data_IF_170178924864
#
_entry.id   IF_170178924864
#
_cell.length_a   1.000
_cell.length_b   1.000
_cell.length_c   1.000
_cell.angle_alpha   90.00
_cell.angle_beta   90.00
_cell.angle_gamma   90.00
#
_symmetry.space_group_name_H-M   'P 1'
#
loop_
_entity.id
_entity.type
_entity.pdbx_description
1 polymer ?
#
# COMPACT_ATOMS: atom_id res chain seq x y z
N UNK A 1 18.37 2.00 4.44
CA UNK A 1 16.88 3.48 4.03
C UNK A 1 16.30 3.00 5.55
N UNK A 2 15.02 1.95 5.72
CA UNK A 2 14.67 1.62 6.67
C UNK A 2 14.96 2.16 7.96
N UNK A 3 16.20 1.59 8.04
CA UNK A 3 16.69 1.85 9.79
C UNK A 3 16.66 3.36 9.82
N UNK A 4 17.36 4.54 8.83
CA UNK A 4 17.28 5.47 9.12
C UNK A 4 16.11 6.35 9.21
N UNK A 5 15.29 6.00 8.35
CA UNK A 5 13.33 6.43 8.86
C UNK A 5 13.16 6.13 9.78
N UNK A 6 13.20 4.83 10.80
CA UNK A 6 12.98 4.37 11.84
C UNK A 6 14.02 5.81 13.02
N UNK A 7 15.31 6.01 12.54
CA UNK A 7 15.85 6.37 13.57
C UNK A 7 15.06 8.25 13.47
N UNK A 8 14.58 8.24 12.41
CA UNK A 8 14.21 10.31 12.22
C UNK A 8 12.99 10.21 12.84
N UNK A 9 12.18 9.02 12.80
CA UNK A 9 10.49 9.76 13.67
C UNK A 9 10.99 8.29 14.36
N UNK A 10 11.21 8.08 15.30
CA UNK A 10 11.01 7.51 16.46
C UNK A 10 10.26 6.98 17.47
N UNK A 11 9.70 8.28 17.73
CA UNK A 11 8.15 8.72 18.74
C UNK A 11 6.99 8.22 17.30
N UNK A 12 7.15 7.95 16.39
CA UNK A 12 5.45 8.52 15.43
C UNK A 12 5.83 6.71 14.52
N UNK A 13 7.06 5.84 14.25
CA UNK A 13 7.18 4.78 13.92
C UNK A 13 7.60 3.68 14.51
N UNK A 14 7.22 2.30 14.66
CA UNK A 14 7.68 1.70 15.04
C UNK A 14 7.94 0.17 13.67
N UNK A 15 8.36 -0.85 14.36
CA UNK A 15 8.18 -2.29 13.44
C UNK A 15 7.65 -3.24 14.32
N UNK A 16 7.29 -4.19 12.91
CA UNK A 16 6.53 -5.85 13.65
C UNK A 16 7.71 -6.63 13.76
N UNK A 17 6.96 -7.99 13.90
CA UNK A 17 7.83 -9.16 14.02
C UNK A 17 9.33 -8.93 13.65
N UNK A 18 10.06 -8.43 14.59
CA UNK A 18 11.40 -7.54 14.49
C UNK A 18 12.17 -7.78 12.76
N UNK A 19 11.44 -7.26 11.83
CA UNK A 19 11.90 -7.06 11.17
C UNK A 19 11.13 -5.55 10.64
N UNK A 20 12.36 -4.53 9.56
CA UNK A 20 12.50 -3.39 9.24
C UNK A 20 11.58 -2.69 8.87
N UNK A 21 11.35 -4.15 7.68
CA UNK A 21 10.53 -4.07 6.22
C UNK A 21 8.86 -3.96 6.97
N UNK A 22 8.67 -4.28 8.02
CA UNK A 22 6.80 -4.40 8.63
C UNK A 22 6.87 -2.92 8.99
N UNK A 23 7.02 -1.38 8.67
CA UNK A 23 6.53 -0.53 9.43
C UNK A 23 5.19 -0.48 9.90
N UNK A 24 5.15 0.07 11.12
CA UNK A 24 3.70 0.64 11.64
C UNK A 24 3.61 1.54 12.51
N UNK A 25 2.69 2.85 12.86
CA UNK A 25 2.85 3.20 13.81
C UNK A 25 3.40 3.27 14.95
N UNK A 26 4.12 3.89 15.87
CA UNK A 26 4.67 3.51 17.46
C UNK A 26 2.96 3.49 17.91
N UNK A 27 1.95 3.94 18.11
CA UNK A 27 1.62 4.34 18.91
C UNK A 27 -0.02 2.82 18.13
N UNK A 28 0.21 1.90 17.97
CA UNK A 28 -0.56 0.69 17.07
C UNK A 28 -0.39 -0.55 18.19
N UNK A 29 -1.54 -1.29 18.34
CA UNK A 29 -2.96 -0.87 17.57
C UNK A 29 -3.49 0.18 18.64
N UNK A 30 -4.66 1.00 17.65
CA UNK A 30 -5.19 1.60 18.05
C UNK A 30 -6.82 0.39 18.78
N UNK A 31 -7.10 0.41 19.89
CA UNK A 31 -8.40 -0.49 20.14
C UNK A 31 -8.95 0.24 19.73
N UNK A 32 -10.48 -0.57 19.11
CA UNK A 32 -11.75 -0.28 18.79
C UNK A 32 -12.05 0.69 17.49
N UNK A 33 -10.73 0.65 16.94
CA UNK A 33 -10.21 1.00 15.50
C UNK A 33 -10.06 0.18 14.45
N UNK A 34 -10.65 0.22 13.11
CA UNK A 34 -10.40 -0.20 12.10
C UNK A 34 -9.37 -0.19 11.50
N UNK A 35 -8.12 -1.13 11.42
CA UNK A 35 -7.14 -0.50 10.98
C UNK A 35 -6.59 -0.47 9.41
N UNK A 36 -6.29 -0.13 9.10
CA UNK A 36 -5.46 -0.30 7.55
C UNK A 36 -4.02 0.28 7.39
N UNK A 37 -3.90 -0.87 6.34
CA UNK A 37 -2.50 -1.65 5.49
C UNK A 37 -2.31 -1.66 4.49
N UNK A 38 -1.41 -1.46 3.78
CA UNK A 38 -0.44 -1.08 2.43
C UNK A 38 0.30 -2.35 2.70
N UNK A 39 1.27 -1.63 1.43
CA UNK A 39 2.79 -2.46 0.96
C UNK A 39 2.80 -2.82 -0.37
N UNK A 40 4.05 -3.19 -0.96
CA UNK A 40 4.71 -3.34 -2.00
C UNK A 40 5.89 -3.32 -2.22
N UNK A 41 6.44 -3.20 -3.13
CA UNK A 41 7.90 -3.06 -3.55
C UNK A 41 8.46 -1.96 -3.18
N UNK A 42 9.83 -1.38 -2.68
CA UNK A 42 10.54 -0.10 -2.81
C UNK A 42 10.34 0.12 -3.85
N UNK A 43 10.87 1.22 -3.94
CA UNK A 43 11.44 2.33 -5.04
C UNK A 43 10.46 3.74 -5.70
N UNK A 44 9.22 3.53 -4.34
CA UNK A 44 8.24 4.53 -5.04
C UNK A 44 8.41 5.40 -3.87
N UNK A 45 9.58 5.57 -2.77
CA UNK A 45 9.12 7.16 -1.89
C UNK A 45 8.68 8.20 -2.42
N UNK A 46 7.37 8.80 -1.42
CA UNK A 46 7.24 8.35 -0.15
C UNK A 46 6.48 7.27 -0.04
N UNK A 47 5.58 6.62 -1.15
CA UNK A 47 4.99 5.64 -1.17
C UNK A 47 5.90 4.39 -0.44
N UNK A 48 5.51 3.53 0.31
CA UNK A 48 4.28 3.66 1.31
C UNK A 48 4.69 3.80 2.56
N UNK A 49 5.76 3.90 2.77
CA UNK A 49 6.87 4.68 4.09
C UNK A 49 6.15 5.88 4.37
N UNK A 50 6.13 7.04 3.77
CA UNK A 50 5.63 8.15 4.05
C UNK A 50 4.18 8.55 4.41
N UNK A 51 3.39 7.25 4.58
CA UNK A 51 1.82 7.47 4.98
C UNK A 51 1.26 6.75 5.85
N UNK A 52 2.23 6.21 6.06
CA UNK A 52 2.14 5.41 7.75
C UNK A 52 1.90 6.34 9.29
N UNK A 53 0.79 6.78 9.69
CA UNK A 53 0.25 7.70 10.21
C UNK A 53 -1.03 7.93 10.59
N UNK A 54 -1.06 9.03 11.77
CA UNK A 54 -2.76 9.20 12.19
C UNK A 54 -3.37 9.70 10.94
N UNK A 55 -4.58 9.32 10.43
CA UNK A 55 -5.32 10.03 9.45
C UNK A 55 -5.03 9.00 8.02
N UNK A 56 -4.13 8.60 8.08
CA UNK A 56 -3.82 7.76 7.02
C UNK A 56 -3.37 6.31 7.06
N UNK A 57 -2.25 5.59 6.84
CA UNK A 57 -1.83 4.01 7.38
C UNK A 57 -1.83 3.55 8.66
N UNK A 58 -1.69 2.67 9.22
CA UNK A 58 -1.57 2.23 10.21
C UNK A 58 -0.43 1.50 10.41
N UNK A 59 0.20 0.75 9.44
CA UNK A 59 1.55 0.19 8.63
C UNK A 59 1.25 -0.06 7.66
N UNK A 60 2.63 -0.79 7.17
CA UNK A 60 3.11 -0.82 5.50
C UNK A 60 4.11 -2.32 5.99
N UNK A 61 3.73 -3.05 4.76
CA UNK A 61 5.28 -4.10 4.68
C UNK A 61 5.60 -3.66 3.29
N UNK A 62 7.25 -3.66 2.94
CA UNK A 62 8.01 -2.92 2.14
C UNK A 62 8.78 -4.12 1.54
N UNK A 63 8.62 -4.62 0.33
CA UNK A 63 9.50 -5.40 -0.05
C UNK A 63 10.66 -4.75 -0.63
N UNK A 64 11.89 -5.63 -1.12
CA UNK A 64 12.62 -5.00 -2.41
C UNK A 64 12.81 -4.13 -3.34
N UNK A 65 13.44 -3.42 -4.11
CA UNK A 65 12.94 -2.83 -4.94
C UNK A 65 12.39 -3.21 -5.84
N UNK A 66 11.06 -2.80 -6.38
CA UNK A 66 10.19 -3.14 -7.34
C UNK A 66 9.84 -4.80 -7.32
N UNK A 67 9.51 -5.07 -5.78
CA UNK A 67 9.24 -6.64 -5.52
C UNK A 67 8.44 -6.70 -4.24
N UNK A 68 7.25 -7.20 -4.33
CA UNK A 68 6.35 -7.45 -3.10
C UNK A 68 6.87 -7.82 -1.83
N UNK A 69 6.33 -7.58 -0.88
CA UNK A 69 6.97 -8.27 0.47
C UNK A 69 6.03 -9.86 0.76
N UNK A 70 6.45 -10.01 1.71
CA UNK A 70 5.94 -11.62 1.47
C UNK A 70 4.90 -11.39 2.54
N UNK A 71 3.94 -12.58 2.42
CA UNK A 71 2.98 -12.68 3.24
C UNK A 71 2.70 -12.34 4.11
N UNK A 72 4.05 -12.94 5.10
CA UNK A 72 4.24 -13.34 6.27
C UNK A 72 4.90 -11.71 6.87
N UNK A 73 5.30 -10.89 5.97
CA UNK A 73 5.40 -9.79 6.63
C UNK A 73 4.43 -8.83 6.73
N UNK A 74 3.38 -9.08 5.82
CA UNK A 74 1.45 -8.46 5.88
C UNK A 74 1.17 -9.02 6.91
N UNK A 75 1.21 -10.62 7.19
CA UNK A 75 0.61 -11.00 8.36
C UNK A 75 1.14 -10.20 9.42
N UNK A 76 2.74 -10.44 10.05
CA UNK A 76 3.43 -9.58 11.25
C UNK A 76 2.35 -8.24 11.23
N UNK A 77 2.68 -7.33 10.37
CA UNK A 77 2.04 -5.94 9.65
C UNK A 77 0.25 -6.03 10.73
N UNK A 78 -0.05 -7.02 10.05
CA UNK A 78 -1.54 -6.99 10.33
C UNK A 78 -1.94 -7.35 11.76
N UNK A 79 -1.51 -8.26 12.21
CA UNK A 79 -1.30 -8.44 13.79
C UNK A 79 -1.02 -7.58 14.29
N UNK A 80 0.47 -6.77 14.46
CA UNK A 80 0.49 -5.54 15.05
C UNK A 80 -0.32 -4.19 15.16
N UNK A 81 -1.11 -4.44 14.06
CA UNK A 81 -2.10 -3.22 13.82
C UNK A 81 -3.68 -3.26 14.12
N UNK A 82 -3.61 -4.87 14.78
CA UNK A 82 -5.21 -5.12 14.72
C UNK A 82 -5.96 -4.70 16.12
N UNK A 83 -6.61 -3.91 15.91
CA UNK A 83 -6.99 -2.59 17.48
C UNK A 83 -8.38 -3.79 17.94
N UNK A 84 -8.85 -5.24 16.92
CA UNK A 84 -10.05 -5.39 17.69
C UNK A 84 -11.26 -5.50 16.55
N UNK A 85 -11.12 -4.06 15.45
CA UNK A 85 -12.46 -4.00 14.65
C UNK A 85 -12.13 -4.45 13.17
N UNK A 86 -11.30 -5.34 12.93
CA UNK A 86 -10.53 -5.74 11.44
C UNK A 86 -9.58 -4.91 10.97
N UNK A 87 -9.16 -5.40 9.89
CA UNK A 87 -7.91 -4.72 8.91
C UNK A 87 -8.29 -4.20 7.76
N UNK A 88 -8.20 -3.42 7.18
CA UNK A 88 -8.49 -3.10 5.36
C UNK A 88 -7.60 -2.59 5.07
N UNK A 89 -7.40 -3.79 3.85
CA UNK A 89 -6.10 -3.60 3.00
C UNK A 89 -6.07 -2.88 1.66
N UNK A 90 -5.84 -1.80 1.12
CA UNK A 90 -5.08 -0.97 0.09
C UNK A 90 -4.21 -1.30 -0.47
N UNK A 91 -3.52 -1.52 -1.55
CA UNK A 91 -2.71 -1.57 -2.18
C UNK A 91 -2.93 -1.97 -3.82
N UNK A 92 -1.52 -1.54 -4.33
CA UNK A 92 -1.74 -1.75 -6.47
C UNK A 92 -2.10 -2.85 -6.61
N UNK A 93 -2.68 -2.66 -7.90
CA UNK A 93 -3.14 -3.96 -8.73
C UNK A 93 -2.29 -4.63 -9.53
N UNK A 94 -1.28 -5.48 -8.93
CA UNK A 94 0.15 -6.23 -9.32
C UNK A 94 0.06 -7.43 -8.53
N UNK A 95 0.45 -8.53 -9.80
CA UNK A 95 -0.17 -9.91 -9.62
C UNK A 95 0.50 -10.12 -8.34
N UNK A 96 1.91 -9.86 -8.45
CA UNK A 96 2.43 -9.89 -7.15
C UNK A 96 2.25 -10.14 -5.75
N UNK A 97 1.50 -8.50 -5.72
CA UNK A 97 1.09 -7.58 -4.54
C UNK A 97 -0.20 -8.37 -3.91
N UNK A 98 -1.17 -8.88 -5.38
CA UNK A 98 -2.42 -9.66 -4.93
C UNK A 98 -2.26 -10.80 -4.40
N UNK A 99 -1.25 -12.08 -4.78
CA UNK A 99 -0.72 -12.64 -4.33
C UNK A 99 -0.40 -13.24 -3.02
N UNK A 100 0.29 -12.34 -2.16
CA UNK A 100 1.05 -12.43 -0.99
C UNK A 100 0.09 -11.49 -0.44
N UNK A 101 -0.98 -10.60 -0.73
CA UNK A 101 -1.88 -10.14 0.28
C UNK A 101 -3.10 -10.97 0.34
N UNK A 102 -3.67 -11.71 -0.71
CA UNK A 102 -4.37 -12.99 -0.17
C UNK A 102 -4.23 -13.74 0.33
N UNK A 103 -3.35 -14.18 0.63
CA UNK A 103 -2.49 -15.14 1.41
C UNK A 103 -2.40 -14.57 2.84
N UNK A 104 -1.56 -13.14 2.88
CA UNK A 104 -1.90 -12.85 3.95
C UNK A 104 -3.21 -12.33 4.80
N UNK A 105 -4.27 -12.58 4.44
CA UNK A 105 -5.54 -12.26 4.24
C UNK A 105 -6.04 -13.86 5.10
N UNK A 106 -6.15 -14.79 4.14
CA UNK A 106 -5.98 -15.88 4.61
C UNK A 106 -5.42 -16.19 5.55
N UNK A 107 -4.10 -16.20 6.06
CA UNK A 107 -3.26 -16.73 7.37
C UNK A 107 -3.71 -15.65 8.54
N UNK A 108 -4.16 -14.22 8.07
CA UNK A 108 -4.71 -13.37 9.44
C UNK A 108 -6.52 -14.07 9.86
N UNK A 109 -7.00 -14.77 8.88
CA UNK A 109 -8.46 -14.85 9.54
C UNK A 109 -8.38 -16.70 10.26
N UNK A 110 -6.82 -17.67 10.17
CA UNK A 110 -6.65 -18.49 10.80
C UNK A 110 -6.47 -17.79 12.51
N UNK A 111 -6.04 -16.48 12.67
CA UNK A 111 -5.87 -15.86 14.16
C UNK A 111 -6.88 -15.13 14.22
N UNK A 112 -8.21 -15.62 13.18
CA UNK A 112 -9.65 -14.98 13.78
C UNK A 112 -9.62 -13.42 13.38
N UNK A 113 -8.57 -12.99 12.32
CA UNK A 113 -8.37 -11.27 11.47
C UNK A 113 -9.42 -11.32 10.67
N UNK A 114 -10.39 -10.49 10.63
CA UNK A 114 -11.23 -10.28 9.70
C UNK A 114 -10.40 -9.14 8.77
N UNK A 115 -10.04 -9.13 7.64
CA UNK A 115 -9.13 -8.69 6.79
C UNK A 115 -10.46 -8.18 5.43
N UNK A 116 -10.25 -7.08 4.86
CA UNK A 116 -10.75 -6.94 3.58
C UNK A 116 -10.18 -6.22 2.55
N UNK A 117 -9.99 -6.14 1.31
CA UNK A 117 -9.38 -6.25 0.77
C UNK A 117 -10.15 -4.92 -0.30
N UNK A 118 -9.12 -3.87 -0.90
CA UNK A 118 -9.69 -3.05 -1.70
C UNK A 118 -8.48 -2.48 -2.68
N UNK A 119 -8.42 -3.13 -4.09
CA UNK A 119 -7.57 -3.21 -4.80
C UNK A 119 -7.53 -1.64 -5.86
N UNK A 120 -6.53 -0.91 -5.55
CA UNK A 120 -6.36 0.21 -6.38
C UNK A 120 -6.34 0.44 -8.28
N UNK A 121 -7.37 0.81 -8.59
CA UNK A 121 -7.14 0.73 -9.83
C UNK A 121 -7.55 2.16 -10.53
N UNK A 122 -6.60 3.08 -10.21
CA UNK A 122 -6.67 4.23 -10.62
C UNK A 122 -5.87 4.54 -12.35
N UNK A 123 -5.35 3.92 -12.71
CA UNK A 123 -4.37 4.10 -13.98
C UNK A 123 -5.26 3.74 -14.87
N UNK A 124 -5.53 4.78 -15.52
CA UNK A 124 -6.29 4.59 -16.90
C UNK A 124 -5.74 4.91 -18.28
N UNK A 125 -4.94 4.19 -17.69
CA UNK A 125 -3.69 3.56 -19.01
C UNK A 125 -3.43 2.65 -19.14
N UNK A 126 -3.68 1.67 -18.36
CA UNK A 126 -3.24 0.50 -18.37
C UNK A 126 -4.69 -0.43 -18.65
N UNK A 127 -5.44 -0.25 -18.89
CA UNK A 127 -6.73 -0.49 -19.19
C UNK A 127 -7.79 0.15 -19.30
N UNK A 128 -8.79 -0.24 -20.52
CA UNK A 128 -10.10 0.42 -20.92
C UNK A 128 -11.15 0.20 -19.85
N UNK A 129 -11.98 1.12 -19.60
CA UNK A 129 -13.15 1.30 -18.96
C UNK A 129 -13.90 0.31 -18.34
N UNK A 130 -14.07 -0.68 -19.62
CA UNK A 130 -15.25 -2.14 -19.62
C UNK A 130 -13.92 -2.89 -18.81
N UNK A 131 -13.11 -2.92 -18.52
CA UNK A 131 -12.11 -3.65 -17.67
C UNK A 131 -11.13 -3.14 -16.39
N UNK A 132 -11.83 -2.22 -16.05
CA UNK A 132 -11.53 -1.24 -14.88
C UNK A 132 -10.92 -2.41 -13.80
N UNK A 133 -11.47 -3.21 -13.86
CA UNK A 133 -10.55 -4.42 -12.49
C UNK A 133 -9.08 -4.90 -13.44
N UNK A 134 -8.88 -4.80 -14.08
CA UNK A 134 -7.26 -5.33 -14.70
C UNK A 134 -6.39 -4.11 -14.84
N UNK A 135 -6.83 -2.93 -14.29
CA UNK A 135 -5.99 -1.22 -14.32
C UNK A 135 -5.04 -1.67 -13.17
N UNK A 136 -3.90 -1.24 -12.99
CA UNK A 136 -2.50 -0.77 -11.90
C UNK A 136 -3.46 -0.08 -11.03
N UNK A 137 -3.09 0.10 -10.01
CA UNK A 137 -3.20 0.92 -9.16
C UNK A 137 -1.89 1.92 -8.43
N UNK A 138 -1.56 2.99 -8.81
CA UNK A 138 -0.63 4.14 -8.96
C UNK A 138 -0.34 5.29 -8.26
N UNK A 139 -0.30 6.49 -8.46
CA UNK A 139 -0.50 7.33 -7.57
C UNK A 139 -1.56 8.39 -7.04
N UNK A 140 -2.96 7.51 -7.20
CA UNK A 140 -3.93 7.94 -6.71
C UNK A 140 -4.18 7.01 -5.57
N UNK A 141 -3.55 5.68 -5.43
CA UNK A 141 -3.33 5.49 -3.66
C UNK A 141 -3.31 6.62 -2.82
N UNK A 142 -2.89 7.55 -2.62
CA UNK A 142 -2.59 8.82 -1.58
C UNK A 142 -4.12 9.02 -1.36
N UNK A 143 -5.32 9.11 -2.86
CA UNK A 143 -6.84 9.93 -1.95
C UNK A 143 -7.24 8.55 -1.64
N UNK A 144 -6.93 7.25 -1.50
CA UNK A 144 -8.05 6.06 -0.93
C UNK A 144 -6.99 6.13 0.18
N UNK A 145 -5.76 5.99 0.56
CA UNK A 145 -5.32 5.98 1.95
C UNK A 145 -5.85 7.22 2.42
N UNK A 146 -5.83 8.55 2.22
CA UNK A 146 -6.13 10.12 2.81
C UNK A 146 -7.36 9.68 3.43
N UNK A 147 -8.78 9.38 2.68
CA UNK A 147 -10.23 9.31 2.72
C UNK A 147 -10.83 7.93 3.70
N UNK A 148 -9.64 6.89 3.44
CA UNK A 148 -10.13 5.75 4.33
C UNK A 148 -9.40 5.71 5.77
N UNK A 149 -8.35 5.91 5.86
CA UNK A 149 -7.57 6.37 6.68
C UNK A 149 -8.13 7.22 7.86
N UNK A 150 -8.86 8.69 7.20
CA UNK A 150 -9.89 9.58 7.96
C UNK A 150 -11.13 8.70 8.69
N UNK A 151 -11.60 7.82 7.81
CA UNK A 151 -12.71 7.24 8.39
C UNK A 151 -12.62 6.08 9.15
N UNK A 152 -11.48 5.46 9.17
CA UNK A 152 -10.72 4.80 10.37
C UNK A 152 -10.56 5.99 11.72
N UNK A 153 -9.98 6.49 11.49
CA UNK A 153 -9.95 7.47 12.66
C UNK A 153 -10.59 7.89 13.40
N UNK A 154 -11.82 8.04 12.47
CA UNK A 154 -13.39 8.78 12.87
C UNK A 154 -14.10 7.48 13.47
N UNK A 155 -13.38 6.46 13.83
CA UNK A 155 -13.81 5.08 14.02
C UNK A 155 -15.17 4.72 13.93
N UNK A 156 -15.37 4.84 12.47
CA UNK A 156 -16.85 4.48 11.87
C UNK A 156 -16.50 3.00 11.52
N UNK A 157 -17.43 2.29 11.65
CA UNK A 157 -17.90 0.83 11.16
C UNK A 157 -16.77 -0.16 10.47
N UNK A 158 -16.22 -1.49 10.13
CA UNK A 158 -15.78 -2.11 9.11
C UNK A 158 -16.08 -1.53 7.66
N UNK A 159 -17.58 -1.86 7.53
CA UNK A 159 -18.37 -1.48 6.63
C UNK A 159 -18.40 -0.19 5.96
N UNK A 160 -18.58 0.86 6.74
CA UNK A 160 -18.25 2.16 6.26
C UNK A 160 -16.76 2.66 5.95
N UNK A 161 -16.19 2.13 6.55
CA UNK A 161 -14.46 1.75 6.66
C UNK A 161 -14.43 1.76 4.52
N UNK A 162 -14.97 0.50 4.63
CA UNK A 162 -14.73 -0.19 3.45
C UNK A 162 -14.66 0.48 2.05
N UNK A 163 -16.47 0.76 2.64
CA UNK A 163 -17.34 1.63 1.67
C UNK A 163 -16.52 3.28 0.86
N UNK A 164 -16.11 3.67 1.85
CA UNK A 164 -15.50 4.79 1.64
C UNK A 164 -13.72 4.36 0.77
N UNK A 165 -13.75 3.44 1.00
CA UNK A 165 -12.00 3.27 0.18
C UNK A 165 -12.45 3.31 -0.81
N UNK A 166 -13.40 1.92 -1.28
CA UNK A 166 -13.91 1.81 -2.53
C UNK A 166 -14.40 3.06 -3.17
N UNK A 167 -15.78 3.73 -2.50
CA UNK A 167 -15.86 4.96 -3.41
C UNK A 167 -14.51 5.97 -3.62
N UNK A 168 -13.53 5.92 -3.12
CA UNK A 168 -12.44 6.87 -3.23
C UNK A 168 -11.57 6.29 -4.26
N UNK A 169 -11.60 5.07 -4.43
CA UNK A 169 -10.85 4.36 -5.72
C UNK A 169 -11.93 4.64 -6.86
N UNK A 170 -13.34 4.55 -6.84
CA UNK A 170 -13.90 4.63 -7.58
C UNK A 170 -13.97 6.01 -8.70
N UNK A 171 -13.73 7.08 -7.79
CA UNK A 171 -13.48 8.30 -8.22
C UNK A 171 -11.83 8.57 -7.96
N UNK A 172 -11.07 7.99 -8.22
CA UNK A 172 -9.57 8.29 -8.49
C UNK A 172 -9.34 7.84 -10.30
N UNK A 173 -8.37 8.82 -10.54
CA UNK A 173 -7.98 8.52 -12.01
C UNK A 173 -6.37 9.24 -11.91
N UNK A 174 -5.59 8.13 -12.85
CA UNK A 174 -4.45 8.36 -12.88
C UNK A 174 -4.17 8.29 -13.89
N UNK A 175 -3.04 8.88 -14.57
CA UNK A 175 -2.03 9.25 -16.33
C UNK A 175 -0.77 9.52 -15.86
N UNK A 176 -0.07 8.09 -15.86
CA UNK A 176 1.49 8.70 -16.38
C UNK A 176 1.81 9.12 -17.47
N UNK A 177 3.38 9.81 -17.45
CA UNK A 177 4.04 9.97 -18.31
C UNK A 177 5.43 9.80 -17.96
N UNK A 178 6.34 9.19 -19.14
CA UNK A 178 7.63 9.16 -18.77
C UNK A 178 8.73 9.67 -19.65
N UNK A 179 9.48 10.51 -19.78
CA UNK A 179 10.33 11.30 -20.15
C UNK A 179 11.72 10.24 -20.04
N UNK A 180 12.04 9.14 -19.54
CA UNK A 180 13.01 8.85 -19.22
C UNK A 180 13.14 7.50 -18.82
N UNK A 181 14.00 6.51 -18.71
CA UNK A 181 13.98 5.28 -17.94
C UNK A 181 13.75 5.35 -16.21
N UNK A 182 13.83 4.68 -15.23
CA UNK A 182 14.34 4.53 -14.41
C UNK A 182 15.90 3.62 -14.44
N UNK A 183 16.79 3.86 -13.40
CA UNK A 183 17.82 2.70 -13.08
C UNK A 183 17.50 1.74 -11.96
N UNK A 184 17.76 0.72 -12.22
CA UNK A 184 17.73 -0.14 -11.26
C UNK A 184 18.63 -0.06 -10.54
N UNK A 185 19.17 0.16 -9.26
CA UNK A 185 19.82 -0.34 -7.88
C UNK A 185 21.06 -1.27 -8.40
N UNK A 186 20.47 -2.36 -8.69
CA UNK A 186 21.73 -3.82 -8.73
C UNK A 186 21.95 -3.90 -10.16
N UNK A 187 21.30 -3.41 -11.25
CA UNK A 187 21.54 -3.35 -12.63
C UNK A 187 22.74 -2.19 -12.72
N UNK A 188 22.64 -1.38 -12.25
CA UNK A 188 23.01 0.22 -12.55
C UNK A 188 22.60 0.94 -14.11
N UNK A 189 21.68 0.06 -14.23
CA UNK A 189 21.14 0.44 -15.83
C UNK A 189 20.03 0.86 -16.06
N UNK A 190 19.65 1.93 -17.16
CA UNK A 190 17.92 1.91 -17.56
C UNK A 190 17.48 0.95 -17.54
N UNK A 191 15.89 1.00 -16.80
CA UNK A 191 14.98 -0.46 -17.15
C UNK A 191 14.41 -0.07 -18.53
N UNK A 192 14.26 0.59 -19.47
CA UNK A 192 14.18 0.32 -20.70
C UNK A 192 14.85 1.31 -21.48
N UNK A 193 14.82 1.96 -22.82
CA UNK A 193 15.48 2.54 -23.72
C UNK A 193 14.34 3.49 -24.18
N UNK A 194 14.71 4.65 -24.39
CA UNK A 194 13.65 6.05 -24.90
C UNK A 194 14.52 6.76 -25.90
N UNK A 195 13.86 7.40 -26.95
CA UNK A 195 14.76 8.19 -27.51
C UNK A 195 15.21 10.03 -27.09
N UNK A 196 15.51 10.76 -27.17
CA UNK A 196 15.82 12.10 -26.66
C UNK A 196 14.54 12.57 -27.30
N UNK A 197 13.73 12.65 -28.44
CA UNK A 197 12.96 13.22 -28.19
C UNK A 197 11.14 12.46 -27.94
N UNK A 198 11.18 11.52 -27.65
CA UNK A 198 10.59 10.50 -27.76
C UNK A 198 9.75 10.32 -25.87
N UNK A 199 8.53 9.90 -25.51
CA UNK A 199 7.55 9.91 -24.20
C UNK A 199 6.91 8.92 -24.46
N UNK A 200 6.57 7.95 -23.45
CA UNK A 200 5.62 6.93 -22.78
C UNK A 200 4.70 7.24 -22.60
N UNK A 201 3.58 7.18 -22.71
CA UNK A 201 2.38 7.10 -21.95
C UNK A 201 2.04 5.97 -21.44
N UNK A 202 1.29 6.30 -20.53
CA UNK A 202 1.01 4.98 -19.27
C UNK A 202 2.02 4.29 -19.21
N UNK A 203 3.42 4.80 -18.51
CA UNK A 203 4.29 4.03 -17.84
C UNK A 203 3.63 4.08 -16.41
N UNK A 204 3.64 3.01 -15.60
CA UNK A 204 3.02 2.67 -14.43
C UNK A 204 4.91 2.42 -13.25
#
# INVERSE_FOLDING_TARGET
>A
MLDGLLKAHPEQLDYAGDDVHCIVRADSPVSGKVALATGGGSGHLPVFLGYVGKGMLDGCAVGDVFASPSAEQMLAVTQRIHGGAGVVYIYGNYGGDVMNFDMAAEMAAMDDIEVRTVLSTDDVASAPRDRIHDRRGVAGNFFIFKAAGAACDMMMSFDECERIARKANAQTYTMGVALGPCSLPQTRTPNFEIGPDEMEIGMG
#
